data_IF_872514369124
#
_entry.id   IF_872514369124
#
_cell.length_a   1.000
_cell.length_b   1.000
_cell.length_c   1.000
_cell.angle_alpha   90.00
_cell.angle_beta   90.00
_cell.angle_gamma   90.00
#
_symmetry.space_group_name_H-M   'P 1'
#
loop_
_entity.id
_entity.type
_entity.pdbx_description
1 polymer ?
#
# COMPACT_ATOMS: atom_id res chain seq x y z
N UNK A 1 13.97 -6.96 -0.13
CA UNK A 1 12.43 -6.27 0.81
C UNK A 1 13.13 -4.81 0.37
N UNK A 2 14.23 -4.11 0.85
CA UNK A 2 14.84 -3.10 1.46
C UNK A 2 15.51 -2.39 0.19
N UNK A 3 16.05 -2.91 -0.80
CA UNK A 3 16.43 -2.34 -2.14
C UNK A 3 14.44 -1.87 -2.84
N UNK A 4 13.96 -2.31 -2.88
CA UNK A 4 12.34 -2.49 -3.26
C UNK A 4 11.75 -1.09 -2.62
N UNK A 5 11.80 -0.86 -1.14
CA UNK A 5 11.22 -0.06 -0.63
C UNK A 5 12.02 1.38 -0.65
N UNK A 6 13.43 1.72 -1.19
CA UNK A 6 14.05 2.46 -1.20
C UNK A 6 13.97 3.18 -2.84
N UNK A 7 13.41 2.50 -3.82
CA UNK A 7 13.07 2.01 -5.12
C UNK A 7 11.59 3.00 -5.04
N UNK A 8 10.99 2.34 -4.07
CA UNK A 8 9.69 3.39 -4.51
C UNK A 8 9.60 4.36 -3.62
N UNK A 9 10.61 5.27 -3.00
CA UNK A 9 11.04 6.28 -2.36
C UNK A 9 11.31 7.19 -3.64
N UNK A 10 12.34 6.91 -4.07
CA UNK A 10 13.12 7.44 -4.81
C UNK A 10 11.98 7.86 -6.39
N UNK A 11 11.20 7.06 -6.46
CA UNK A 11 10.17 7.06 -7.61
C UNK A 11 8.84 7.98 -7.38
N UNK A 12 9.05 8.50 -6.05
CA UNK A 12 8.02 9.01 -5.08
C UNK A 12 6.65 8.11 -5.62
N UNK A 13 6.65 7.14 -5.36
CA UNK A 13 5.31 6.18 -5.02
C UNK A 13 5.27 5.65 -3.52
N UNK A 14 6.20 6.17 -2.56
CA UNK A 14 6.14 6.36 -1.02
C UNK A 14 6.90 7.54 -0.84
N UNK A 15 5.94 8.67 0.04
CA UNK A 15 6.79 10.16 0.24
C UNK A 15 6.53 9.91 1.59
N UNK A 16 7.57 10.37 2.71
CA UNK A 16 7.47 10.60 4.21
C UNK A 16 7.14 12.17 4.40
N UNK A 17 6.35 12.12 5.12
CA UNK A 17 5.69 13.59 5.44
C UNK A 17 4.24 13.74 6.20
N UNK A 18 3.22 14.86 6.34
CA UNK A 18 2.73 14.89 6.82
C UNK A 18 1.34 15.24 5.69
N UNK A 19 0.84 13.84 5.82
CA UNK A 19 -0.44 13.78 4.84
C UNK A 19 -2.02 14.30 5.21
N UNK A 20 -2.61 14.80 5.43
CA UNK A 20 -4.43 14.48 5.24
C UNK A 20 -4.90 13.48 4.63
N UNK A 21 -5.29 12.77 5.29
CA UNK A 21 -5.82 11.70 4.38
C UNK A 21 -7.98 11.93 4.01
N UNK A 22 -8.17 11.20 3.04
CA UNK A 22 -10.20 11.69 2.66
C UNK A 22 -10.57 11.00 4.05
N UNK A 23 -10.40 10.33 4.90
CA UNK A 23 -10.68 10.13 6.36
C UNK A 23 -10.57 11.56 7.24
N UNK A 24 -9.76 12.31 6.88
CA UNK A 24 -9.77 13.71 7.93
C UNK A 24 -8.65 13.18 9.14
N UNK A 25 -7.96 12.22 8.54
CA UNK A 25 -6.75 11.61 9.77
C UNK A 25 -5.55 11.65 8.84
N UNK A 26 -4.51 12.22 9.98
CA UNK A 26 -3.00 12.16 9.47
C UNK A 26 -2.57 11.32 9.30
N UNK A 27 -1.85 11.06 8.36
CA UNK A 27 -0.53 9.78 8.20
C UNK A 27 0.80 10.73 7.55
N UNK A 28 1.87 9.59 7.85
CA UNK A 28 3.11 9.91 7.72
C UNK A 28 3.80 9.37 6.55
N UNK A 29 2.96 8.85 5.77
CA UNK A 29 2.97 8.20 4.45
C UNK A 29 2.14 8.14 3.12
N UNK A 30 2.21 9.13 2.30
CA UNK A 30 1.47 8.99 1.04
C UNK A 30 1.76 7.90 0.68
N UNK A 31 0.98 6.94 -0.46
CA UNK A 31 1.33 6.16 -1.17
C UNK A 31 0.49 6.48 -2.24
N UNK A 32 1.31 6.25 -3.22
CA UNK A 32 1.08 6.66 -4.74
C UNK A 32 1.74 5.77 -6.13
N UNK A 33 1.21 4.71 -5.68
CA UNK A 33 1.76 3.34 -6.78
C UNK A 33 1.31 3.41 -8.39
N UNK A 34 0.96 4.99 -8.69
CA UNK A 34 0.21 4.71 -9.42
C UNK A 34 1.46 5.31 -10.16
N UNK A 35 2.49 6.13 -9.96
CA UNK A 35 3.74 6.43 -10.37
C UNK A 35 4.61 5.82 -10.71
N UNK A 36 4.34 3.90 -10.60
CA UNK A 36 5.20 2.92 -11.49
C UNK A 36 5.02 2.34 -12.80
N UNK A 37 3.97 3.79 -13.24
CA UNK A 37 3.44 3.47 -14.85
C UNK A 37 4.61 4.44 -15.45
N UNK A 38 5.26 5.18 -14.78
CA UNK A 38 6.66 5.96 -15.35
C UNK A 38 7.88 5.24 -15.20
N UNK A 39 8.00 4.15 -14.71
CA UNK A 39 9.36 3.55 -14.04
C UNK A 39 8.97 1.85 -14.20
N UNK A 40 8.96 1.56 -15.99
CA UNK A 40 8.86 0.81 -16.47
C UNK A 40 9.14 -0.85 -15.76
N UNK A 41 10.78 -0.38 -15.90
CA UNK A 41 11.71 -1.35 -14.72
C UNK A 41 11.24 -2.15 -13.19
N UNK A 42 10.86 -0.89 -12.33
CA UNK A 42 10.32 -1.01 -11.51
C UNK A 42 8.97 -1.78 -11.19
N UNK A 43 8.52 -1.34 -12.22
CA UNK A 43 6.93 -2.32 -12.55
C UNK A 43 6.69 -3.34 -12.64
N UNK A 44 7.44 -3.68 -13.46
CA UNK A 44 8.07 -5.10 -14.12
C UNK A 44 8.55 -6.16 -12.82
N UNK A 45 9.52 -5.40 -12.04
CA UNK A 45 9.92 -6.11 -11.05
C UNK A 45 9.14 -6.16 -9.75
N UNK A 46 8.13 -5.34 -9.53
CA UNK A 46 7.25 -5.54 -8.19
C UNK A 46 5.64 -6.47 -8.95
N UNK A 47 6.18 -6.37 -10.27
CA UNK A 47 4.93 -7.59 -10.54
C UNK A 47 5.17 -8.71 -10.45
N UNK A 48 6.67 -9.02 -10.72
CA UNK A 48 7.03 -10.60 -10.92
C UNK A 48 7.00 -11.09 -9.59
N UNK A 49 7.20 -9.95 -8.59
CA UNK A 49 7.34 -10.59 -6.96
C UNK A 49 6.07 -10.89 -6.63
N UNK A 50 4.93 -9.66 -7.12
CA UNK A 50 3.44 -10.32 -6.92
C UNK A 50 2.92 -11.32 -7.34
N UNK A 51 3.58 -11.75 -8.52
CA UNK A 51 3.21 -13.34 -9.53
C UNK A 51 3.75 -14.41 -8.66
N UNK A 52 5.07 -14.25 -8.25
CA UNK A 52 5.61 -15.77 -7.53
C UNK A 52 4.85 -15.86 -6.26
N UNK A 53 3.97 -14.09 -5.43
CA UNK A 53 3.34 -14.38 -4.09
C UNK A 53 2.20 -15.40 -4.34
N UNK A 54 2.16 -15.60 -5.72
CA UNK A 54 0.81 -16.09 -5.76
C UNK A 54 1.10 -17.56 -5.47
N UNK A 55 0.43 -18.23 -4.63
CA UNK A 55 0.58 -19.74 -4.24
C UNK A 55 -0.15 -20.60 -4.88
N UNK A 56 -1.27 -20.15 -5.30
CA UNK A 56 -2.33 -21.09 -6.48
C UNK A 56 -2.17 -20.83 -7.64
N UNK A 57 -3.01 -22.10 -7.85
CA UNK A 57 -2.98 -22.11 -9.64
C UNK A 57 -4.42 -21.18 -9.90
N UNK A 58 -4.30 -20.40 -10.85
CA UNK A 58 -4.85 -19.49 -11.52
C UNK A 58 -4.85 -19.33 -13.08
N UNK A 59 -6.60 -19.11 -13.53
CA UNK A 59 -7.11 -18.99 -15.26
C UNK A 59 -6.78 -17.99 -15.71
N UNK A 60 -7.45 -16.64 -14.83
CA UNK A 60 -7.71 -15.40 -15.21
C UNK A 60 -7.63 -14.72 -13.97
N UNK A 61 -6.64 -13.15 -14.63
CA UNK A 61 -6.38 -12.37 -13.55
C UNK A 61 -7.58 -11.06 -13.51
N UNK A 62 -7.73 -10.30 -12.37
CA UNK A 62 -8.57 -8.77 -12.51
C UNK A 62 -7.45 -8.07 -11.69
N UNK A 63 -7.08 -6.95 -12.54
CA UNK A 63 -6.56 -5.45 -11.76
C UNK A 63 -7.70 -4.80 -11.53
N UNK A 64 -8.19 -4.20 -10.11
CA UNK A 64 -8.54 -3.06 -9.62
C UNK A 64 -7.91 -1.49 -10.55
N UNK A 65 -8.98 -0.88 -10.59
CA UNK A 65 -8.59 0.55 -10.78
C UNK A 65 -8.30 1.09 -10.18
N UNK A 66 -7.33 1.94 -10.66
CA UNK A 66 -6.58 2.34 -11.24
C UNK A 66 -5.21 1.77 -11.20
N UNK A 67 -4.73 1.22 -9.86
CA UNK A 67 -3.26 0.80 -9.55
C UNK A 67 -2.84 -0.62 -9.93
N UNK A 68 -3.70 -1.23 -9.55
CA UNK A 68 -3.79 -2.86 -9.69
C UNK A 68 -3.76 -2.89 -11.65
N UNK A 69 -4.35 -2.55 -12.07
CA UNK A 69 -4.02 -2.56 -13.81
C UNK A 69 -2.86 -3.13 -14.27
N UNK A 70 -2.01 -2.13 -14.19
CA UNK A 70 -0.80 -2.05 -15.01
C UNK A 70 -0.14 -3.14 -14.24
N UNK A 71 -0.06 -3.73 -13.26
CA UNK A 71 0.41 -4.99 -12.85
C UNK A 71 -0.10 -6.29 -13.46
N UNK A 72 -1.44 -6.05 -12.87
CA UNK A 72 -1.73 -7.11 -13.54
C UNK A 72 -1.96 -7.60 -15.01
N UNK A 73 -1.89 -6.26 -15.80
CA UNK A 73 -1.51 -6.28 -17.14
C UNK A 73 -0.16 -7.13 -17.91
N UNK A 74 0.36 -6.44 -16.89
CA UNK A 74 2.37 -7.18 -17.22
C UNK A 74 2.19 -8.70 -16.39
N UNK A 75 1.39 -9.21 -15.59
CA UNK A 75 1.13 -10.55 -15.56
C UNK A 75 0.71 -11.63 -16.60
N UNK A 76 -0.52 -10.75 -16.69
CA UNK A 76 -1.40 -10.75 -17.93
C UNK A 76 -0.59 -11.22 -19.12
N UNK A 77 0.28 -10.56 -19.67
CA UNK A 77 0.90 -10.43 -20.62
C UNK A 77 2.18 -11.59 -20.57
N UNK A 78 2.62 -11.44 -19.57
CA UNK A 78 4.33 -12.01 -19.89
C UNK A 78 3.84 -13.36 -19.52
N UNK A 79 2.81 -13.88 -18.77
CA UNK A 79 2.44 -15.30 -18.25
C UNK A 79 1.07 -15.77 -18.79
N UNK A 80 0.94 -15.22 -20.08
CA UNK A 80 -0.31 -15.84 -20.50
C UNK A 80 -1.64 -16.13 -19.95
N UNK A 81 -1.94 -15.02 -18.82
CA UNK A 81 -3.20 -15.60 -18.29
C UNK A 81 -3.73 -14.56 -18.98
N UNK A 82 -5.51 -14.78 -19.23
CA UNK A 82 -6.45 -13.87 -19.46
C UNK A 82 -6.66 -12.37 -18.64
N UNK A 83 -7.18 -11.45 -18.93
CA UNK A 83 -7.31 -10.39 -18.05
C UNK A 83 -9.04 -10.15 -17.93
N UNK A 84 -9.77 -10.09 -16.88
CA UNK A 84 -10.96 -9.74 -16.71
C UNK A 84 -10.77 -8.07 -15.96
N UNK A 85 -11.77 -7.44 -16.27
CA UNK A 85 -11.94 -5.77 -15.79
C UNK A 85 -13.55 -5.85 -15.40
N UNK A 86 -13.37 -5.28 -13.78
CA UNK A 86 -14.46 -4.88 -13.15
C UNK A 86 -14.81 -3.13 -13.31
N UNK A 87 -15.65 -2.63 -13.85
CA UNK A 87 -16.25 -1.53 -14.08
C UNK A 87 -16.80 -0.16 -12.81
N UNK A 88 -16.41 0.89 -12.91
CA UNK A 88 -16.37 1.36 -11.95
C UNK A 88 -18.21 1.74 -11.77
N UNK A 89 -18.58 1.77 -13.29
CA UNK A 89 -19.97 2.08 -13.46
C UNK A 89 -21.00 1.04 -14.90
N UNK A 90 -22.42 0.87 -14.13
CA UNK A 90 -22.85 0.39 -15.57
C UNK A 90 -23.02 1.33 -16.39
N UNK A 91 -22.65 0.83 -18.01
CA UNK A 91 -23.14 1.51 -19.08
C UNK A 91 -24.38 1.76 -19.08
N UNK A 92 -25.11 2.88 -19.52
CA UNK A 92 -26.76 3.57 -19.55
C UNK A 92 -26.93 2.66 -21.01
N UNK A 93 -25.72 2.32 -21.60
CA UNK A 93 -26.59 1.62 -22.94
C UNK A 93 -25.28 0.80 -23.51
N UNK A 94 -25.65 0.33 -24.41
CA UNK A 94 -25.08 -1.14 -25.08
C UNK A 94 -25.12 -2.34 -23.92
N UNK A 95 -24.75 -3.69 -24.19
CA UNK A 95 -24.04 -4.61 -23.47
C UNK A 95 -24.02 -4.06 -21.62
N UNK A 96 -24.93 -4.11 -20.88
CA UNK A 96 -24.74 -3.64 -19.14
C UNK A 96 -24.36 -4.43 -18.38
N UNK A 97 -23.00 -4.98 -18.78
CA UNK A 97 -22.17 -5.93 -18.16
C UNK A 97 -21.24 -5.34 -17.19
N UNK A 98 -20.88 -5.48 -16.41
CA UNK A 98 -19.85 -4.78 -14.87
C UNK A 98 -18.61 -5.41 -15.25
N UNK A 99 -18.18 -6.23 -15.88
CA UNK A 99 -17.35 -7.14 -15.96
C UNK A 99 -17.31 -7.50 -17.50
N UNK A 100 -16.00 -7.22 -17.72
CA UNK A 100 -15.72 -7.05 -19.19
C UNK A 100 -14.60 -7.99 -19.40
N UNK A 101 -14.26 -8.44 -20.61
CA UNK A 101 -13.18 -9.92 -20.72
C UNK A 101 -13.73 -11.22 -20.86
N UNK A 102 -13.23 -12.16 -21.44
CA UNK A 102 -14.30 -13.61 -21.30
C UNK A 102 -13.34 -14.51 -20.42
N UNK A 103 -14.95 -14.63 -19.18
CA UNK A 103 -14.48 -16.07 -18.59
C UNK A 103 -15.71 -16.73 -18.11
N UNK A 104 -15.50 -17.67 -17.48
CA UNK A 104 -16.35 -18.75 -17.10
C UNK A 104 -16.87 -18.81 -15.49
N UNK A 105 -17.52 -19.65 -14.78
CA UNK A 105 -18.07 -19.18 -13.87
C UNK A 105 -16.90 -20.24 -12.81
N UNK A 106 -16.09 -21.38 -13.54
CA UNK A 106 -15.34 -22.08 -12.96
C UNK A 106 -14.17 -21.62 -12.96
N UNK A 107 -13.75 -20.53 -13.67
CA UNK A 107 -12.85 -19.42 -13.82
C UNK A 107 -11.83 -19.13 -12.62
N UNK A 108 -10.98 -19.80 -12.35
CA UNK A 108 -9.90 -19.85 -10.76
C UNK A 108 -9.64 -17.75 -11.60
N UNK A 109 -9.96 -17.28 -10.00
CA UNK A 109 -9.52 -15.60 -10.80
C UNK A 109 -9.02 -15.01 -9.23
N UNK A 110 -7.53 -14.62 -9.79
CA UNK A 110 -7.17 -13.80 -8.92
C UNK A 110 -7.27 -11.90 -9.01
N UNK A 111 -7.14 -11.42 -8.07
CA UNK A 111 -7.56 -10.29 -7.60
C UNK A 111 -6.39 -8.98 -7.63
N UNK A 112 -5.71 -8.10 -8.19
CA UNK A 112 -4.73 -7.56 -8.01
C UNK A 112 -5.04 -6.09 -7.84
N UNK A 113 -4.16 -5.66 -6.49
CA UNK A 113 -4.45 -4.11 -6.48
C UNK A 113 -2.87 -3.28 -6.14
N UNK A 114 -3.15 -2.25 -5.97
CA UNK A 114 -1.19 -1.61 -5.60
C UNK A 114 -1.50 -1.26 -4.22
N UNK A 115 -2.50 -0.56 -3.40
CA UNK A 115 -2.58 -0.36 -1.40
C UNK A 115 -3.64 -0.71 -1.45
N UNK A 116 -3.65 -1.50 0.26
CA UNK A 116 -4.77 -1.66 0.68
C UNK A 116 -4.82 -1.00 2.27
N UNK A 117 -6.15 -0.22 2.25
CA UNK A 117 -6.45 0.81 3.34
C UNK A 117 -7.19 0.02 4.19
N UNK A 118 -8.51 0.47 3.44
CA UNK A 118 -9.87 0.12 4.49
C UNK A 118 -10.27 -1.32 3.61
N UNK A 119 -9.79 -1.91 2.43
CA UNK A 119 -10.11 -2.59 1.83
C UNK A 119 -11.40 -2.46 1.06
N UNK A 120 -11.96 -1.09 0.84
CA UNK A 120 -13.15 -0.94 0.23
C UNK A 120 -13.05 -1.08 -1.45
N UNK A 121 -12.36 -0.91 -1.86
CA UNK A 121 -12.15 -1.10 -3.25
C UNK A 121 -12.07 -2.57 -3.86
N UNK A 122 -11.39 -3.37 -2.95
CA UNK A 122 -11.27 -4.81 -3.06
C UNK A 122 -12.37 -5.67 -2.52
N UNK A 123 -13.32 -4.70 -1.21
CA UNK A 123 -14.51 -5.53 -1.39
C UNK A 123 -15.75 -5.49 -2.53
N UNK A 124 -15.86 -4.38 -3.01
CA UNK A 124 -16.16 -3.74 -4.29
C UNK A 124 -16.11 -4.60 -5.30
N UNK A 125 -15.23 -5.01 -5.74
CA UNK A 125 -14.50 -5.90 -7.09
C UNK A 125 -15.10 -7.10 -6.38
N UNK A 126 -14.78 -7.32 -5.26
CA UNK A 126 -14.86 -8.83 -4.63
C UNK A 126 -16.40 -9.49 -4.94
N UNK A 127 -17.52 -8.50 -4.19
CA UNK A 127 -18.79 -8.66 -4.24
C UNK A 127 -19.84 -8.95 -5.32
N UNK A 128 -18.75 -8.45 -6.64
CA UNK A 128 -19.25 -8.31 -8.08
C UNK A 128 -19.27 -9.65 -8.77
N UNK A 129 -17.38 -10.19 -8.22
CA UNK A 129 -16.85 -11.42 -8.86
C UNK A 129 -17.36 -12.45 -7.87
N UNK A 130 -17.79 -12.44 -6.75
CA UNK A 130 -17.82 -13.90 -6.04
C UNK A 130 -18.69 -14.61 -6.87
N UNK A 131 -19.64 -14.21 -7.36
CA UNK A 131 -20.94 -15.22 -8.03
C UNK A 131 -20.66 -15.84 -9.61
N UNK A 132 -19.47 -14.97 -9.92
CA UNK A 132 -18.90 -14.76 -11.53
C UNK A 132 -17.90 -15.87 -12.11
N UNK A 133 -16.82 -16.07 -10.65
CA UNK A 133 -15.77 -16.53 -11.41
C UNK A 133 -15.42 -17.43 -9.81
N UNK A 134 -14.57 -18.06 -9.37
CA UNK A 134 -13.79 -18.66 -8.32
C UNK A 134 -12.73 -17.63 -7.99
N UNK A 135 -12.88 -16.68 -7.07
CA UNK A 135 -11.58 -15.87 -6.64
C UNK A 135 -10.74 -17.00 -5.66
N UNK A 136 -9.82 -17.19 -6.02
CA UNK A 136 -8.52 -17.86 -5.64
C UNK A 136 -7.83 -17.54 -4.76
N UNK A 137 -7.22 -16.10 -5.41
CA UNK A 137 -6.48 -15.25 -4.37
C UNK A 137 -6.30 -13.97 -4.44
N UNK A 138 -6.11 -12.80 -3.45
CA UNK A 138 -6.02 -11.75 -3.80
C UNK A 138 -4.73 -11.10 -3.36
N UNK A 139 -4.24 -10.20 -4.03
CA UNK A 139 -2.68 -10.28 -4.08
C UNK A 139 -2.13 -8.35 -3.99
N UNK A 140 -1.88 -8.28 -2.90
CA UNK A 140 -1.80 -6.55 -2.77
C UNK A 140 -0.13 -6.23 -2.41
N UNK A 141 0.41 -4.66 -3.30
CA UNK A 141 1.74 -4.55 -3.02
C UNK A 141 1.63 -3.97 -2.13
N UNK A 142 0.84 -3.11 -1.59
CA UNK A 142 1.27 -2.75 -0.08
C UNK A 142 0.04 -2.69 0.94
N UNK A 143 0.16 -3.19 1.81
CA UNK A 143 -0.85 -3.22 3.39
C UNK A 143 -0.50 -1.69 3.87
N UNK A 144 -0.95 -1.26 4.04
CA UNK A 144 -1.05 -0.01 5.27
C UNK A 144 -1.37 -0.48 6.71
N UNK A 145 -2.08 -1.57 6.57
CA UNK A 145 -2.48 -2.36 8.36
C UNK A 145 -3.53 -1.63 8.57
N UNK A 146 -4.53 -0.75 8.20
CA UNK A 146 -5.92 0.09 8.58
C UNK A 146 -7.18 -0.61 8.05
N UNK A 147 -7.25 -1.90 8.49
CA UNK A 147 -7.92 -2.37 7.94
C UNK A 147 -8.83 -3.27 8.91
N UNK A 148 -10.27 -3.16 9.61
CA UNK A 148 -10.65 -4.31 10.59
C UNK A 148 -11.35 -4.94 9.68
N UNK A 149 -11.95 -6.32 9.72
CA UNK A 149 -13.03 -7.07 9.96
C UNK A 149 -12.85 -7.50 8.13
N UNK A 150 -11.86 -7.77 7.44
CA UNK A 150 -11.81 -8.30 6.03
C UNK A 150 -12.96 -9.35 6.03
N UNK A 151 -13.44 -10.05 5.08
CA UNK A 151 -14.04 -11.42 5.22
C UNK A 151 -13.83 -12.32 4.11
N UNK A 152 -12.28 -11.58 3.66
CA UNK A 152 -11.38 -12.24 2.85
C UNK A 152 -9.47 -12.14 2.94
N UNK A 153 -9.16 -13.65 2.58
CA UNK A 153 -7.54 -13.46 2.87
C UNK A 153 -7.05 -12.96 1.29
N UNK A 154 -5.90 -12.17 1.46
CA UNK A 154 -5.27 -11.85 1.09
C UNK A 154 -3.40 -11.52 1.20
N UNK A 155 -2.34 -11.55 0.01
CA UNK A 155 -1.50 -11.22 0.34
C UNK A 155 -0.97 -9.95 -0.09
N UNK A 156 0.05 -9.98 0.70
CA UNK A 156 1.16 -8.43 0.46
C UNK A 156 2.54 -8.41 -0.19
N UNK A 157 3.53 -8.02 -0.47
CA UNK A 157 4.25 -7.69 -0.57
C UNK A 157 5.39 -7.24 0.75
N UNK A 158 4.75 -6.03 0.94
CA UNK A 158 5.30 -4.66 1.95
C UNK A 158 3.90 -4.31 2.69
N UNK A 159 3.94 -4.06 4.08
CA UNK A 159 3.77 -3.57 4.93
C UNK A 159 3.86 -2.50 5.48
N UNK A 160 3.37 -1.78 6.28
CA UNK A 160 3.77 -0.25 7.32
C UNK A 160 5.02 -0.59 7.63
N UNK A 161 4.89 -1.52 8.58
CA UNK A 161 5.93 -1.78 9.33
C UNK A 161 7.68 -2.41 8.91
N UNK A 162 7.68 -2.61 7.62
CA UNK A 162 8.95 -3.08 6.77
C UNK A 162 9.12 -1.90 6.35
N UNK A 163 8.27 -0.58 6.05
CA UNK A 163 8.50 0.67 5.45
C UNK A 163 9.50 1.52 6.65
N UNK A 164 8.64 1.37 8.14
CA UNK A 164 8.94 2.00 9.10
C UNK A 164 10.43 1.38 9.47
N UNK A 165 10.51 0.21 9.08
CA UNK A 165 11.86 -0.47 9.89
C UNK A 165 12.56 0.09 8.70
N UNK A 166 12.55 -0.01 7.38
CA UNK A 166 13.57 0.76 6.75
C UNK A 166 13.87 1.94 6.93
N UNK A 167 13.28 2.91 7.17
CA UNK A 167 13.58 4.17 7.71
C UNK A 167 14.19 4.48 8.50
N UNK A 168 13.87 3.93 9.94
CA UNK A 168 14.90 3.74 10.47
C UNK A 168 16.37 3.29 10.38
N UNK A 169 16.49 2.08 10.07
CA UNK A 169 17.97 1.69 9.59
C UNK A 169 17.94 2.60 8.95
N UNK A 170 17.84 3.50 7.64
CA UNK A 170 18.52 4.18 7.07
C UNK A 170 18.58 5.43 7.81
N UNK A 171 18.02 6.02 8.90
CA UNK A 171 17.95 7.21 9.82
C UNK A 171 19.81 6.59 10.67
N UNK A 172 19.45 5.21 11.55
CA UNK A 172 20.59 5.02 12.11
C UNK A 172 21.80 5.32 11.73
N UNK A 173 21.68 4.87 9.94
CA UNK A 173 22.89 4.54 9.30
C UNK A 173 23.58 6.08 8.90
N UNK A 174 22.75 6.66 8.51
CA UNK A 174 22.54 8.61 8.23
C UNK A 174 23.36 9.17 8.87
N UNK A 175 22.76 8.82 10.52
CA UNK A 175 22.85 9.81 11.62
C UNK A 175 24.45 9.47 12.27
N UNK A 176 24.92 7.68 11.91
CA UNK A 176 25.74 6.89 12.79
C UNK A 176 25.43 6.64 13.80
N UNK A 177 24.08 6.64 14.56
CA UNK A 177 23.54 6.81 15.75
C UNK A 177 22.64 6.00 15.92
N UNK A 178 22.64 5.38 17.30
CA UNK A 178 20.86 4.72 17.78
C UNK A 178 20.48 4.97 18.37
N UNK A 179 20.89 6.19 19.11
CA UNK A 179 20.12 7.20 20.30
C UNK A 179 18.86 7.22 20.32
N UNK A 180 18.14 6.65 21.52
CA UNK A 180 16.32 7.56 21.93
C UNK A 180 16.79 8.33 22.90
N UNK A 181 16.28 10.01 22.32
CA UNK A 181 16.00 10.45 23.56
C UNK A 181 14.49 10.41 23.79
N UNK A 182 14.25 10.09 25.33
CA UNK A 182 12.86 9.74 26.23
C UNK A 182 12.75 11.39 26.68
N UNK A 183 11.57 11.86 26.37
CA UNK A 183 11.25 13.27 26.95
C UNK A 183 10.09 13.41 27.57
N UNK A 184 10.10 13.78 28.98
CA UNK A 184 8.90 14.06 29.83
C UNK A 184 9.08 15.70 29.88
N UNK A 185 8.99 16.18 28.96
CA UNK A 185 9.16 17.41 28.95
C UNK A 185 7.57 18.27 27.94
N UNK A 186 6.55 19.08 29.11
CA UNK A 186 5.74 19.52 28.58
C UNK A 186 5.51 20.51 28.11
N UNK A 187 6.30 21.30 27.94
CA UNK A 187 6.45 22.40 26.66
C UNK A 187 6.42 22.57 25.69
N UNK A 188 5.89 22.61 24.49
CA UNK A 188 6.40 22.30 23.63
C UNK A 188 7.58 22.79 22.60
N UNK A 189 7.54 24.48 22.99
CA UNK A 189 8.56 25.14 23.03
C UNK A 189 10.01 24.56 23.16
N UNK A 190 10.17 24.55 25.02
CA UNK A 190 11.61 23.63 24.96
C UNK A 190 11.60 22.63 24.65
N UNK A 191 10.89 21.82 24.38
CA UNK A 191 10.48 20.00 23.51
C UNK A 191 11.56 20.35 21.98
N UNK A 192 10.82 21.14 21.48
CA UNK A 192 11.41 21.56 20.31
C UNK A 192 12.90 22.29 20.05
N UNK A 193 13.01 23.27 20.81
CA UNK A 193 14.22 23.73 21.57
C UNK A 193 15.50 22.33 21.68
N UNK A 194 15.33 22.09 22.39
CA UNK A 194 16.00 20.31 23.03
C UNK A 194 16.30 20.18 21.60
N UNK A 195 15.02 19.32 20.75
CA UNK A 195 15.12 18.60 19.13
C UNK A 195 16.12 19.05 18.16
N UNK A 196 16.18 20.63 18.98
CA UNK A 196 16.68 20.96 17.38
C UNK A 196 18.51 21.35 17.97
N UNK A 197 18.38 20.86 18.88
CA UNK A 197 20.11 21.26 19.32
C UNK A 197 20.62 19.69 19.32
N UNK A 198 19.95 18.57 19.51
CA UNK A 198 20.21 16.92 19.73
C UNK A 198 19.77 16.50 18.32
N UNK A 199 18.78 17.16 17.61
CA UNK A 199 18.08 15.90 16.99
C UNK A 199 19.22 15.25 15.54
N UNK A 200 20.51 15.78 15.41
CA UNK A 200 21.43 15.11 14.72
C UNK A 200 22.35 13.90 15.30
N UNK A 201 21.74 13.93 16.67
CA UNK A 201 22.62 12.59 17.66
C UNK A 201 21.65 11.74 17.70
N UNK A 202 20.20 12.28 16.98
CA UNK A 202 19.21 10.91 17.98
C UNK A 202 18.07 10.35 16.91
N UNK A 203 17.76 9.01 16.38
CA UNK A 203 17.12 8.42 15.44
C UNK A 203 15.86 8.63 16.32
N UNK A 204 15.61 8.47 17.28
CA UNK A 204 14.01 8.44 17.94
C UNK A 204 13.95 9.58 19.16
N UNK A 205 12.81 10.19 19.22
CA UNK A 205 12.53 10.92 20.36
C UNK A 205 11.01 9.87 20.73
N UNK A 206 11.03 9.57 22.26
CA UNK A 206 10.03 9.16 22.71
C UNK A 206 9.48 9.96 23.33
N UNK A 207 8.09 10.29 23.54
CA UNK A 207 7.24 11.29 24.03
C UNK A 207 5.86 10.62 24.75
N UNK A 208 5.75 10.95 25.79
CA UNK A 208 4.54 11.22 26.64
C UNK A 208 3.17 11.93 26.37
N UNK A 209 2.49 11.40 25.54
CA UNK A 209 1.21 11.93 24.77
C UNK A 209 0.40 12.55 25.66
N UNK A 210 0.20 12.41 27.01
CA UNK A 210 -0.49 12.38 27.98
C UNK A 210 0.23 13.64 28.90
N UNK A 211 1.46 13.85 28.54
CA UNK A 211 1.70 15.31 29.15
C UNK A 211 2.15 16.04 28.03
N UNK A 212 2.35 16.31 26.68
CA UNK A 212 2.29 17.20 26.39
C UNK A 212 0.46 17.78 26.06
N UNK A 213 0.28 18.53 26.47
CA UNK A 213 -0.74 19.68 26.03
C UNK A 213 -0.70 20.44 24.37
N UNK A 214 -0.87 19.83 23.32
CA UNK A 214 -0.82 20.65 22.29
C UNK A 214 -1.99 19.60 21.09
N UNK A 215 -2.76 20.71 20.47
CA UNK A 215 -3.48 19.98 19.24
C UNK A 215 -2.46 19.73 18.60
N UNK A 216 -1.33 19.18 18.62
CA UNK A 216 -0.71 18.50 17.74
C UNK A 216 -0.79 17.07 17.26
N UNK A 217 -1.69 16.68 16.58
CA UNK A 217 -2.09 15.23 16.62
C UNK A 217 -2.81 13.94 16.90
N UNK A 218 -3.56 13.89 16.95
CA UNK A 218 -4.68 12.67 17.79
C UNK A 218 -3.99 11.83 17.29
N UNK A 219 -3.08 11.47 16.59
CA UNK A 219 -2.96 9.89 15.93
C UNK A 219 -0.83 9.93 15.73
N UNK A 220 -0.51 9.92 16.87
CA UNK A 220 0.76 9.14 17.30
C UNK A 220 0.78 7.80 17.79
#
# INVERSE_FOLDING_TARGET
MDHTISQLFDCNCISNGIFSLKSGNISRFYYNLKNLISYPKLLCEISEKVYSSINQDFDIICGIPHGGMPIATYISIKYNKPMILVRDKQKSYGMNNLIEGEYHSSSRCVIIDDVITSGGSIKEVYSILENQVNIVNISVVIDRQMHNGLHFQYNFLINKNDITRYLLDKYISDKKSNLCFSADISDPNKLLDILNNIGDYIVICKLHVDIIQTDLCPDF
#
